data_IF_527693431479
#
_entry.id   IF_527693431479
#
_cell.length_a   1.000
_cell.length_b   1.000
_cell.length_c   1.000
_cell.angle_alpha   90.00
_cell.angle_beta   90.00
_cell.angle_gamma   90.00
#
_symmetry.space_group_name_H-M   'P 1'
#
loop_
_entity.id
_entity.type
_entity.pdbx_description
1 polymer ?
#
# COMPACT_ATOMS: atom_id res chain seq x y z
N UNK A 1 1.07 -12.69 35.46
CA UNK A 1 0.77 -13.73 36.81
C UNK A 1 0.50 -14.82 37.32
N UNK A 2 0.32 -15.49 38.35
CA UNK A 2 0.15 -16.50 38.83
C UNK A 2 1.70 -17.19 38.64
N UNK A 3 1.78 -18.17 39.40
CA UNK A 3 3.45 -19.26 40.06
C UNK A 3 3.66 -18.42 41.38
N UNK A 4 3.03 -18.66 42.39
CA UNK A 4 3.15 -17.56 43.78
C UNK A 4 3.70 -19.39 44.11
N UNK A 5 3.88 -20.17 44.18
CA UNK A 5 4.52 -21.17 44.70
C UNK A 5 5.75 -21.76 43.98
N UNK A 6 6.56 -22.10 44.97
CA UNK A 6 8.04 -22.50 44.26
C UNK A 6 8.01 -23.82 44.12
N UNK A 7 8.63 -24.30 42.34
CA UNK A 7 8.41 -25.06 41.43
C UNK A 7 8.32 -26.52 42.15
N UNK A 8 9.91 -26.62 42.83
CA UNK A 8 10.63 -27.64 43.86
C UNK A 8 11.24 -26.87 44.89
N UNK A 9 12.14 -27.69 46.11
CA UNK A 9 12.87 -27.00 47.09
C UNK A 9 14.14 -26.99 46.14
N UNK A 10 14.82 -25.85 47.29
CA UNK A 10 16.09 -25.24 46.87
C UNK A 10 17.56 -25.96 46.22
N UNK A 11 17.47 -26.98 47.18
CA UNK A 11 18.54 -28.33 47.20
C UNK A 11 18.17 -29.86 47.19
N UNK A 12 18.85 -30.09 46.49
CA UNK A 12 18.81 -32.23 46.46
C UNK A 12 17.51 -32.86 45.35
N UNK A 13 17.17 -32.21 44.39
CA UNK A 13 16.34 -32.32 43.25
C UNK A 13 17.01 -32.75 41.97
N UNK A 14 17.89 -32.24 42.14
CA UNK A 14 18.58 -32.13 40.44
C UNK A 14 18.85 -31.36 39.90
N UNK A 15 17.65 -30.35 39.89
CA UNK A 15 16.99 -29.11 39.19
C UNK A 15 17.71 -28.17 39.35
N UNK A 16 17.87 -27.17 38.18
CA UNK A 16 18.15 -25.75 38.47
C UNK A 16 17.67 -24.94 39.49
N UNK A 17 17.88 -24.30 40.21
CA UNK A 17 17.22 -23.36 41.05
C UNK A 17 16.06 -22.28 40.70
N UNK A 18 14.57 -22.68 40.67
CA UNK A 18 13.59 -21.81 40.25
C UNK A 18 12.95 -21.38 41.62
N UNK A 19 12.52 -19.91 41.43
CA UNK A 19 11.28 -19.63 42.55
C UNK A 19 10.21 -19.46 41.86
N UNK A 20 9.72 -19.49 40.82
CA UNK A 20 8.86 -19.34 39.76
C UNK A 20 8.79 -19.72 38.81
N UNK A 21 7.40 -20.53 38.36
CA UNK A 21 7.13 -20.65 36.79
C UNK A 21 6.58 -20.02 35.59
N UNK A 22 6.71 -18.65 36.57
CA UNK A 22 6.24 -17.50 35.70
C UNK A 22 7.63 -16.24 35.43
N UNK A 23 8.65 -17.29 35.79
CA UNK A 23 10.18 -16.13 35.33
C UNK A 23 9.95 -16.56 33.67
N UNK A 24 11.13 -15.31 33.60
CA UNK A 24 11.16 -15.31 31.74
C UNK A 24 11.40 -16.22 30.96
N UNK A 25 12.53 -17.06 31.69
CA UNK A 25 13.10 -18.47 30.85
C UNK A 25 12.01 -19.42 30.90
N UNK A 26 10.94 -19.10 31.53
CA UNK A 26 9.69 -20.56 31.32
C UNK A 26 9.12 -19.94 29.87
N UNK A 27 8.30 -21.40 29.52
CA UNK A 27 7.17 -20.68 28.39
C UNK A 27 5.85 -20.33 29.16
N UNK A 28 5.66 -19.17 28.62
CA UNK A 28 4.05 -18.79 29.33
C UNK A 28 4.88 -17.45 30.40
N UNK A 29 6.22 -17.81 30.94
CA UNK A 29 6.51 -16.66 31.89
C UNK A 29 6.91 -14.99 31.22
N UNK A 30 7.23 -14.19 32.33
CA UNK A 30 7.32 -12.73 32.13
C UNK A 30 7.70 -12.36 30.54
N UNK A 31 7.34 -11.40 30.28
CA UNK A 31 8.25 -10.55 29.19
C UNK A 31 8.91 -9.26 29.63
N UNK A 32 10.66 -9.74 29.95
CA UNK A 32 11.15 -8.65 30.39
C UNK A 32 11.18 -7.37 29.07
N UNK A 33 11.51 -7.56 27.95
CA UNK A 33 11.35 -6.70 27.35
C UNK A 33 10.15 -6.72 26.10
N UNK A 34 9.02 -6.28 26.54
CA UNK A 34 7.64 -6.16 26.04
C UNK A 34 7.78 -5.21 24.82
N UNK A 35 7.11 -4.77 23.82
CA UNK A 35 7.27 -4.42 22.68
C UNK A 35 6.48 -3.04 23.46
N UNK A 36 6.73 -1.65 22.78
CA UNK A 36 6.08 -0.78 23.83
C UNK A 36 5.89 0.04 22.13
N UNK A 37 4.41 0.43 22.04
CA UNK A 37 4.23 1.42 21.12
C UNK A 37 4.85 2.62 20.58
N UNK A 38 5.57 2.65 19.58
CA UNK A 38 6.48 3.96 18.63
C UNK A 38 5.68 4.17 17.80
N UNK A 39 6.41 5.63 17.23
CA UNK A 39 5.98 6.32 15.79
C UNK A 39 7.31 5.72 15.27
N UNK A 40 6.95 5.05 13.79
CA UNK A 40 7.74 4.83 12.42
C UNK A 40 7.80 5.67 11.62
N UNK A 41 6.95 7.06 11.80
CA UNK A 41 6.68 7.92 11.04
C UNK A 41 7.75 8.57 10.46
N UNK A 42 8.31 9.02 9.70
CA UNK A 42 9.31 10.02 9.01
C UNK A 42 9.09 10.96 7.73
N UNK A 43 9.35 11.92 8.23
CA UNK A 43 8.80 13.38 7.07
C UNK A 43 9.67 13.33 5.75
N UNK A 44 9.69 12.70 4.46
CA UNK A 44 10.79 12.96 3.49
C UNK A 44 10.82 14.25 2.77
N UNK A 45 11.49 14.92 2.12
CA UNK A 45 11.52 16.22 1.42
C UNK A 45 10.58 16.03 0.26
N UNK A 46 10.07 17.23 -0.12
CA UNK A 46 9.61 17.50 -1.16
C UNK A 46 10.29 17.27 -2.77
N UNK A 47 11.36 17.51 -2.75
CA UNK A 47 11.94 17.19 -3.99
C UNK A 47 12.47 15.51 -3.81
N UNK A 48 12.40 14.91 -2.96
CA UNK A 48 12.49 13.79 -2.90
C UNK A 48 11.03 12.37 -3.35
N UNK A 49 9.97 13.10 -2.92
CA UNK A 49 8.78 13.16 -3.10
C UNK A 49 8.77 13.16 -4.58
N UNK A 50 8.72 14.48 -5.76
CA UNK A 50 8.75 14.44 -6.81
C UNK A 50 9.91 13.07 -7.34
N UNK A 51 11.00 12.79 -7.12
CA UNK A 51 11.51 12.22 -7.87
C UNK A 51 11.42 10.80 -7.75
N UNK A 52 10.97 10.31 -6.97
CA UNK A 52 10.88 9.07 -6.30
C UNK A 52 8.96 8.66 -7.83
N UNK A 53 7.78 10.00 -7.30
CA UNK A 53 7.09 9.90 -8.50
C UNK A 53 7.72 9.94 -10.02
N UNK A 54 8.59 11.13 -10.35
CA UNK A 54 8.99 11.18 -11.47
C UNK A 54 9.39 9.75 -12.46
N UNK A 55 10.64 8.57 -11.36
CA UNK A 55 10.96 7.45 -11.93
C UNK A 55 10.05 6.66 -12.07
N UNK A 56 8.58 6.56 -11.63
CA UNK A 56 7.98 5.51 -11.49
C UNK A 56 6.85 5.67 -12.35
N UNK A 57 6.66 6.86 -12.69
CA UNK A 57 6.43 7.33 -14.19
C UNK A 57 7.09 6.68 -15.38
N UNK A 58 8.46 6.81 -15.33
CA UNK A 58 9.24 6.55 -16.22
C UNK A 58 9.45 5.17 -16.04
N UNK A 59 9.42 4.74 -15.39
CA UNK A 59 9.30 3.04 -15.39
C UNK A 59 8.51 2.35 -15.86
N UNK A 60 6.90 2.83 -15.69
CA UNK A 60 5.72 3.09 -16.39
C UNK A 60 5.95 2.95 -17.58
N UNK A 61 6.17 3.85 -18.14
CA UNK A 61 6.00 4.18 -20.04
C UNK A 61 7.81 3.25 -20.65
N UNK A 62 8.75 2.89 -19.39
CA UNK A 62 9.37 2.00 -20.20
C UNK A 62 9.01 0.73 -20.49
N UNK A 63 8.39 0.43 -19.87
CA UNK A 63 7.46 -1.04 -19.82
C UNK A 63 6.52 -1.09 -20.83
N UNK A 64 5.90 0.15 -21.16
CA UNK A 64 4.67 -0.06 -22.20
C UNK A 64 3.43 0.23 -21.35
N UNK A 65 3.45 -0.09 -20.09
CA UNK A 65 2.15 -0.37 -19.45
C UNK A 65 1.51 1.21 -19.25
N UNK A 66 2.49 2.03 -19.60
CA UNK A 66 1.27 3.65 -19.55
C UNK A 66 0.55 3.45 -20.76
N UNK A 67 -0.82 3.88 -20.35
CA UNK A 67 -1.69 4.14 -21.57
C UNK A 67 -2.63 5.35 -21.11
N UNK A 68 -2.18 5.94 -22.29
CA UNK A 68 -2.92 7.37 -22.87
C UNK A 68 -4.31 7.25 -23.54
N UNK A 69 -5.46 7.96 -22.76
CA UNK A 69 -6.11 8.17 -23.96
C UNK A 69 -7.02 8.98 -23.32
N UNK A 70 -7.98 9.45 -24.73
CA UNK A 70 -8.27 10.78 -25.12
C UNK A 70 -9.81 11.26 -24.28
N UNK A 71 -10.54 10.73 -23.65
CA UNK A 71 -11.04 10.73 -22.82
C UNK A 71 -12.14 9.25 -21.91
N UNK A 72 -12.39 9.50 -20.99
CA UNK A 72 -13.15 8.24 -20.03
C UNK A 72 -14.87 8.74 -19.55
N UNK A 73 -15.64 8.24 -20.53
CA UNK A 73 -16.69 8.67 -19.94
C UNK A 73 -18.13 7.71 -20.30
N UNK A 74 -17.83 6.45 -19.41
CA UNK A 74 -18.40 5.29 -19.50
C UNK A 74 -19.10 4.78 -18.32
N UNK A 75 -20.25 4.07 -18.13
CA UNK A 75 -20.57 3.15 -17.45
C UNK A 75 -19.52 1.97 -17.12
N UNK A 76 -20.59 1.48 -15.85
CA UNK A 76 -19.58 0.33 -15.41
C UNK A 76 -19.08 -1.00 -15.84
N UNK A 77 -20.11 -1.49 -16.97
CA UNK A 77 -20.56 -2.75 -17.98
C UNK A 77 -19.46 -2.47 -19.02
N UNK A 78 -19.72 -1.04 -19.58
CA UNK A 78 -18.96 -0.40 -21.09
C UNK A 78 -17.45 -0.42 -20.28
N UNK A 79 -17.49 0.04 -18.44
CA UNK A 79 -15.63 0.30 -18.42
C UNK A 79 -14.99 -0.86 -18.06
N UNK A 80 -15.61 -2.11 -18.43
CA UNK A 80 -14.74 -3.71 -18.44
C UNK A 80 -14.51 -3.80 -19.83
N UNK A 81 -15.64 -3.17 -20.40
CA UNK A 81 -14.96 -3.99 -22.07
C UNK A 81 -14.20 -2.59 -22.44
N UNK A 82 -13.95 -1.71 -22.25
CA UNK A 82 -13.43 -0.74 -22.22
C UNK A 82 -11.71 -1.43 -21.82
N UNK A 83 -11.57 -1.01 -20.72
CA UNK A 83 -10.23 -1.83 -19.84
C UNK A 83 -9.97 -3.35 -20.96
N UNK A 84 -10.53 -3.75 -21.10
CA UNK A 84 -10.71 -5.50 -22.11
C UNK A 84 -9.90 -4.65 -23.53
N UNK A 85 -10.90 -3.30 -24.04
CA UNK A 85 -10.18 -2.86 -25.52
C UNK A 85 -8.76 -2.30 -25.22
N UNK A 86 -8.28 -2.07 -24.58
CA UNK A 86 -7.23 -1.04 -24.54
C UNK A 86 -6.12 -1.91 -23.53
N UNK A 87 -6.28 -3.70 -24.03
CA UNK A 87 -5.91 -5.13 -23.08
C UNK A 87 -4.89 -4.88 -21.96
N UNK A 88 -5.88 -4.15 -20.89
CA UNK A 88 -5.32 -4.17 -19.47
C UNK A 88 -6.05 -5.44 -18.88
N UNK A 89 -4.97 -6.28 -18.55
CA UNK A 89 -5.44 -7.57 -17.69
C UNK A 89 -4.77 -6.89 -16.43
N UNK A 90 -5.41 -7.09 -15.61
CA UNK A 90 -5.29 -7.29 -14.15
C UNK A 90 -5.29 -5.78 -13.19
N UNK A 91 -4.26 -5.75 -12.46
CA UNK A 91 -3.94 -4.22 -11.91
C UNK A 91 -3.76 -3.30 -12.42
N UNK A 92 -5.24 -1.94 -12.08
CA UNK A 92 -4.90 -0.77 -12.80
C UNK A 92 -5.54 0.48 -12.01
N UNK A 93 -4.64 1.53 -12.36
CA UNK A 93 -4.73 2.70 -11.83
C UNK A 93 -5.35 3.42 -12.99
N UNK A 94 -6.35 4.52 -12.52
CA UNK A 94 -6.71 5.35 -13.52
C UNK A 94 -6.88 6.56 -13.16
N UNK A 95 -6.39 7.82 -14.08
CA UNK A 95 -6.45 9.02 -13.18
C UNK A 95 -7.07 9.63 -14.31
N UNK A 96 -7.57 10.54 -13.56
CA UNK A 96 -8.57 11.61 -14.34
C UNK A 96 -8.21 12.65 -13.49
N UNK A 97 -8.21 14.10 -14.86
CA UNK A 97 -7.91 15.28 -14.57
C UNK A 97 -8.58 15.69 -13.19
N UNK A 98 -9.88 15.41 -12.85
CA UNK A 98 -10.71 16.08 -12.20
C UNK A 98 -11.32 14.86 -11.07
N UNK A 99 -12.23 14.94 -9.84
CA UNK A 99 -13.15 13.75 -9.51
C UNK A 99 -14.31 14.14 -10.03
N UNK A 100 -14.24 12.61 -11.52
CA UNK A 100 -15.43 12.42 -12.10
C UNK A 100 -16.31 11.01 -10.70
N UNK A 101 -17.51 12.06 -10.50
CA UNK A 101 -18.53 10.88 -9.95
C UNK A 101 -18.58 9.76 -10.36
N UNK A 102 -18.84 9.48 -11.99
CA UNK A 102 -19.65 8.16 -12.72
C UNK A 102 -18.30 7.83 -12.98
N UNK A 103 -17.09 7.95 -12.97
CA UNK A 103 -16.21 7.21 -13.38
C UNK A 103 -15.71 6.40 -12.24
N UNK A 104 -15.50 6.83 -10.96
CA UNK A 104 -15.42 6.81 -9.28
C UNK A 104 -15.98 5.62 -9.08
N UNK A 105 -18.18 5.45 -9.14
CA UNK A 105 -18.34 4.50 -8.99
C UNK A 105 -18.67 3.37 -10.22
N UNK A 106 -18.23 3.58 -11.09
CA UNK A 106 -18.09 2.51 -12.39
C UNK A 106 -16.95 1.72 -12.45
N UNK A 107 -16.47 2.37 -11.61
CA UNK A 107 -14.04 1.52 -11.78
C UNK A 107 -15.01 0.89 -10.18
N UNK A 108 -15.08 1.85 -9.26
CA UNK A 108 -15.19 1.52 -7.82
C UNK A 108 -15.45 -0.43 -7.40
N UNK A 109 -16.54 -1.17 -8.20
CA UNK A 109 -16.56 -2.29 -8.47
C UNK A 109 -16.27 -3.38 -9.23
N UNK A 110 -14.75 -2.89 -9.78
CA UNK A 110 -14.08 -3.62 -10.84
C UNK A 110 -13.22 -4.20 -9.33
N UNK A 111 -13.06 -5.39 -9.46
CA UNK A 111 -11.24 -6.22 -8.89
C UNK A 111 -10.33 -5.58 -9.23
N UNK A 112 -9.37 -4.94 -8.59
CA UNK A 112 -8.06 -4.67 -8.92
C UNK A 112 -7.94 -3.59 -9.44
N UNK A 113 -9.05 -2.34 -9.86
CA UNK A 113 -8.93 -1.00 -10.48
C UNK A 113 -9.09 0.06 -9.29
N UNK A 114 -8.12 1.24 -9.77
CA UNK A 114 -8.33 2.13 -8.29
C UNK A 114 -8.66 3.34 -9.35
N UNK A 115 -9.28 4.32 -9.25
CA UNK A 115 -9.04 5.79 -9.31
C UNK A 115 -8.87 6.60 -8.98
N UNK A 116 -7.97 7.39 -8.86
CA UNK A 116 -7.28 9.07 -8.81
C UNK A 116 -7.70 9.75 -9.48
N UNK A 117 -7.04 11.16 -9.09
CA UNK A 117 -6.58 12.24 -9.60
C UNK A 117 -5.15 13.07 -9.79
N UNK A 118 -5.17 13.23 -10.99
CA UNK A 118 -3.60 14.14 -11.67
C UNK A 118 -2.89 14.47 -9.93
N UNK A 119 -3.67 15.37 -9.38
CA UNK A 119 -3.21 16.10 -8.18
C UNK A 119 -2.88 15.32 -6.97
N UNK A 120 -3.05 13.94 -6.71
CA UNK A 120 -2.79 13.18 -5.70
C UNK A 120 -2.63 12.09 -5.71
N UNK A 121 -1.61 12.03 -7.11
CA UNK A 121 -0.83 10.38 -7.12
C UNK A 121 -0.21 9.94 -6.45
N UNK A 122 -0.22 8.53 -6.40
CA UNK A 122 0.91 7.98 -4.90
C UNK A 122 1.35 6.94 -5.76
N UNK A 123 2.93 7.21 -5.32
CA UNK A 123 4.10 6.09 -5.70
C UNK A 123 3.44 4.70 -5.35
N UNK A 124 3.21 4.46 -4.65
CA UNK A 124 2.80 3.15 -4.06
C UNK A 124 1.43 2.36 -5.02
N UNK A 125 0.48 3.32 -4.66
CA UNK A 125 -0.50 3.07 -6.14
C UNK A 125 -0.17 2.68 -7.79
N UNK A 126 0.94 3.64 -8.17
CA UNK A 126 1.48 3.06 -9.46
C UNK A 126 2.29 1.96 -9.49
N UNK A 127 2.97 1.54 -8.25
CA UNK A 127 3.77 0.82 -8.56
C UNK A 127 3.39 -1.06 -8.61
N UNK A 128 1.86 -0.77 -7.04
CA UNK A 128 1.33 -1.62 -7.04
C UNK A 128 0.32 -2.24 -8.34
N UNK A 129 0.00 -1.33 -9.25
CA UNK A 129 -1.00 -1.65 -10.35
C UNK A 129 0.36 -1.98 -11.55
N UNK A 130 -0.39 -2.88 -12.50
CA UNK A 130 0.46 -3.01 -13.32
C UNK A 130 0.28 -2.44 -14.19
N UNK A 131 -0.70 -1.74 -14.81
CA UNK A 131 -0.80 -0.54 -15.90
C UNK A 131 -1.88 0.88 -15.13
N UNK A 132 -0.77 2.05 -15.95
CA UNK A 132 -1.66 3.42 -15.75
C UNK A 132 -2.31 3.68 -17.08
N UNK A 133 -3.72 3.63 -16.55
CA UNK A 133 -4.20 4.78 -17.72
C UNK A 133 -4.67 6.21 -17.00
N UNK A 134 -4.38 6.91 -18.20
CA UNK A 134 -4.34 8.48 -17.74
C UNK A 134 -5.04 9.24 -18.77
N UNK A 135 -6.39 9.58 -18.45
CA UNK A 135 -6.94 10.69 -19.36
C UNK A 135 -5.91 11.70 -19.78
N UNK A 136 -5.88 12.52 -21.49
CA UNK A 136 -4.60 13.07 -21.81
C UNK A 136 -4.63 14.62 -20.77
N UNK A 137 -6.22 14.99 -20.71
CA UNK A 137 -6.29 15.97 -19.74
C UNK A 137 -5.37 16.08 -18.48
N UNK A 138 -5.80 15.03 -18.24
CA UNK A 138 -4.48 14.40 -16.62
C UNK A 138 -2.89 14.60 -16.69
N UNK A 139 -2.87 14.12 -17.95
CA UNK A 139 -1.20 14.02 -18.01
C UNK A 139 -1.09 15.68 -18.42
N UNK A 140 -1.46 16.61 -18.65
CA UNK A 140 -0.93 18.07 -18.75
C UNK A 140 -1.03 18.28 -17.75
N UNK A 141 -1.64 17.78 -17.02
CA UNK A 141 -1.87 18.41 -15.44
C UNK A 141 -0.97 17.63 -14.07
N UNK A 142 -0.86 16.20 -14.77
CA UNK A 142 0.58 15.73 -14.13
C UNK A 142 2.28 16.65 -14.94
N UNK A 143 2.14 16.92 -16.02
CA UNK A 143 3.39 17.46 -16.22
C UNK A 143 3.41 18.93 -15.20
N UNK A 144 2.13 19.85 -15.51
CA UNK A 144 1.85 20.80 -14.67
C UNK A 144 2.74 21.23 -13.08
N UNK A 145 2.29 19.85 -12.60
CA UNK A 145 2.26 19.80 -11.23
C UNK A 145 3.26 19.08 -10.86
N UNK A 146 4.03 18.24 -11.41
CA UNK A 146 5.34 17.15 -11.26
C UNK A 146 6.85 17.91 -11.75
N UNK A 147 6.50 18.50 -13.02
CA UNK A 147 7.87 18.87 -13.62
C UNK A 147 9.06 19.56 -12.62
#
# INVERSE_FOLDING_TARGET
SGGGRKPWRQKGTGHARQGSTRAPQWTHGGIVFAPKPRDYSYVLNKKVKRLALKSVLSAKAAEGKLVVIDSIAIKTADFRKFLSAVKVDGKAVVVTPEVDNVIVKSARNIPGVLTTVANILSVYDIINAQYLVVDQAALAKIEEVYA
#
